data_IF_760905145768
#
_entry.id   IF_760905145768
#
_cell.length_a   1.000
_cell.length_b   1.000
_cell.length_c   1.000
_cell.angle_alpha   90.00
_cell.angle_beta   90.00
_cell.angle_gamma   90.00
#
_symmetry.space_group_name_H-M   'P 1'
#
loop_
_entity.id
_entity.type
_entity.pdbx_description
1 polymer ?
#
# COMPACT_ATOMS: atom_id res chain seq x y z
N UNK A 1 -1.18 -14.46 -15.15
CA UNK A 1 -1.87 -13.33 -15.89
C UNK A 1 -2.60 -13.62 -16.78
N UNK A 2 -2.09 -14.19 -17.80
CA UNK A 2 -2.68 -14.61 -18.92
C UNK A 2 -3.78 -15.58 -19.17
N UNK A 3 -4.22 -16.42 -18.48
CA UNK A 3 -5.40 -17.16 -18.13
C UNK A 3 -6.59 -16.91 -18.19
N UNK A 4 -6.63 -15.25 -17.92
CA UNK A 4 -8.17 -14.41 -17.84
C UNK A 4 -8.81 -14.68 -16.71
N UNK A 5 -8.56 -14.98 -15.30
CA UNK A 5 -8.83 -15.85 -14.16
C UNK A 5 -9.00 -14.48 -13.18
N UNK A 6 -9.03 -13.29 -13.82
CA UNK A 6 -8.81 -11.69 -12.82
C UNK A 6 -9.26 -10.55 -13.50
N UNK A 7 -10.02 -9.79 -12.89
CA UNK A 7 -10.54 -8.90 -13.58
C UNK A 7 -9.95 -7.76 -13.61
N UNK A 8 -9.35 -7.37 -12.44
CA UNK A 8 -8.01 -6.25 -11.99
C UNK A 8 -6.72 -6.64 -11.50
N UNK A 9 -5.63 -6.52 -11.99
CA UNK A 9 -4.34 -6.99 -11.40
C UNK A 9 -3.35 -5.10 -11.12
N UNK A 10 -2.99 -5.71 -9.91
CA UNK A 10 -2.30 -4.24 -9.59
C UNK A 10 -0.91 -4.88 -9.15
N UNK A 11 0.29 -4.13 -9.86
CA UNK A 11 1.39 -4.74 -9.87
C UNK A 11 2.35 -3.15 -9.21
N UNK A 12 3.31 -3.67 -8.13
CA UNK A 12 3.97 -3.25 -7.66
C UNK A 12 6.00 -3.73 -8.31
N UNK A 13 6.82 -2.60 -8.29
CA UNK A 13 8.23 -3.04 -8.38
C UNK A 13 7.80 -3.52 -10.10
N UNK A 14 7.48 -2.83 -10.91
CA UNK A 14 7.71 -2.88 -12.29
C UNK A 14 8.67 -1.81 -12.81
N UNK A 15 9.67 -2.11 -12.40
CA UNK A 15 10.80 -1.01 -13.16
C UNK A 15 10.98 -0.93 -14.20
N UNK A 16 11.19 -1.90 -15.09
CA UNK A 16 11.81 -1.45 -16.20
C UNK A 16 10.28 -1.33 -17.19
N UNK A 17 10.75 -0.34 -18.05
CA UNK A 17 9.95 -0.43 -19.62
C UNK A 17 9.60 -1.39 -20.29
N UNK A 18 10.67 -2.08 -20.55
CA UNK A 18 10.48 -3.49 -21.61
C UNK A 18 9.69 -4.48 -20.89
N UNK A 19 9.86 -4.59 -19.46
CA UNK A 19 9.20 -5.84 -18.78
C UNK A 19 7.62 -5.49 -18.73
N UNK A 20 7.49 -3.91 -18.55
CA UNK A 20 5.68 -3.52 -18.29
C UNK A 20 5.17 -3.56 -20.11
N UNK A 21 5.86 -3.35 -20.97
CA UNK A 21 5.88 -3.37 -22.46
C UNK A 21 5.29 -5.17 -22.44
N UNK A 22 6.09 -5.97 -22.07
CA UNK A 22 6.21 -7.49 -22.27
C UNK A 22 4.99 -7.95 -21.78
N UNK A 23 5.03 -7.88 -19.88
CA UNK A 23 3.49 -7.96 -19.27
C UNK A 23 2.14 -7.15 -20.44
N UNK A 24 2.21 -6.17 -20.73
CA UNK A 24 1.04 -5.42 -21.42
C UNK A 24 0.65 -6.04 -22.68
N UNK A 25 1.67 -6.60 -23.53
CA UNK A 25 1.39 -7.67 -24.80
C UNK A 25 0.85 -9.03 -24.24
N UNK A 26 1.83 -9.63 -23.12
CA UNK A 26 1.30 -10.91 -22.82
C UNK A 26 -0.05 -11.21 -22.40
N UNK A 27 -1.19 -10.15 -21.68
CA UNK A 27 -1.76 -9.92 -21.02
C UNK A 27 -2.45 -9.34 -22.07
N UNK A 28 -2.97 -8.97 -22.91
CA UNK A 28 -3.67 -7.84 -23.84
C UNK A 28 -4.93 -8.74 -24.37
N UNK A 29 -4.96 -9.91 -24.43
CA UNK A 29 -6.20 -10.47 -24.45
C UNK A 29 -6.97 -10.51 -23.58
N UNK A 30 -6.48 -10.20 -22.56
CA UNK A 30 -7.58 -10.72 -21.14
C UNK A 30 -7.64 -9.66 -20.66
N UNK A 31 -6.52 -8.18 -19.99
CA UNK A 31 -6.31 -7.50 -19.38
C UNK A 31 -6.06 -6.01 -20.49
N UNK A 32 -6.92 -5.91 -21.65
CA UNK A 32 -5.99 -5.48 -22.22
C UNK A 32 -6.63 -3.64 -22.14
N UNK A 33 -6.41 -3.30 -20.48
CA UNK A 33 -6.63 -1.66 -20.28
C UNK A 33 -5.72 -1.93 -19.15
N UNK A 34 -4.59 -1.58 -20.05
CA UNK A 34 -3.29 -1.31 -18.98
C UNK A 34 -2.74 0.22 -18.63
N UNK A 35 -2.34 0.55 -17.43
CA UNK A 35 -1.72 1.94 -17.32
C UNK A 35 -0.82 1.57 -16.33
N UNK A 36 0.51 2.48 -16.42
CA UNK A 36 1.54 2.27 -15.77
C UNK A 36 1.64 3.98 -15.56
N UNK A 37 1.90 4.15 -14.40
CA UNK A 37 2.15 5.16 -13.14
C UNK A 37 3.26 5.83 -13.47
N UNK A 38 3.65 6.96 -14.61
CA UNK A 38 5.06 7.14 -14.40
C UNK A 38 5.23 8.31 -13.72
N UNK A 39 6.50 8.13 -12.80
CA UNK A 39 6.92 9.16 -11.75
C UNK A 39 8.67 9.34 -11.91
N UNK A 40 9.33 10.28 -11.10
CA UNK A 40 10.43 10.26 -10.47
C UNK A 40 11.40 9.96 -11.59
N UNK A 41 12.89 9.43 -11.51
CA UNK A 41 13.90 9.20 -12.33
C UNK A 41 13.54 7.83 -12.29
N UNK A 42 13.39 6.85 -12.04
CA UNK A 42 13.41 5.18 -12.10
C UNK A 42 12.08 4.87 -12.72
N UNK A 43 10.80 5.75 -12.36
CA UNK A 43 9.61 5.27 -12.58
C UNK A 43 8.84 4.78 -11.22
N UNK A 44 7.40 5.27 -11.18
CA UNK A 44 6.53 4.36 -9.54
C UNK A 44 6.63 3.29 -9.40
N UNK A 45 7.22 2.07 -10.66
CA UNK A 45 7.08 0.77 -9.99
C UNK A 45 5.48 0.17 -10.07
N UNK A 46 4.58 1.28 -9.84
CA UNK A 46 3.08 0.74 -10.25
C UNK A 46 2.50 0.59 -11.34
N UNK A 47 1.90 -0.47 -12.00
CA UNK A 47 1.15 -0.47 -12.70
C UNK A 47 -0.63 -1.12 -12.17
N UNK A 48 -1.72 -0.83 -13.26
CA UNK A 48 -2.68 -1.39 -13.05
C UNK A 48 -3.21 -2.13 -14.32
N UNK A 49 -3.80 -3.55 -14.20
CA UNK A 49 -4.12 -3.90 -15.70
C UNK A 49 -5.27 -4.47 -15.60
N UNK A 50 -6.27 -4.20 -16.23
CA UNK A 50 -7.81 -4.18 -16.57
C UNK A 50 -8.53 -4.79 -17.36
N UNK A 51 -9.11 -5.54 -17.28
CA UNK A 51 -10.18 -6.36 -18.22
C UNK A 51 -11.07 -5.23 -18.47
N UNK A 52 -11.70 -4.43 -17.98
CA UNK A 52 -12.59 -3.42 -18.08
C UNK A 52 -12.12 -2.06 -18.31
N UNK A 53 -12.80 -0.85 -19.00
CA UNK A 53 -12.09 0.10 -19.48
C UNK A 53 -11.38 1.34 -18.26
N UNK A 54 -10.22 1.66 -18.30
CA UNK A 54 -10.06 2.57 -17.07
C UNK A 54 -10.26 4.26 -17.82
N UNK A 55 -11.18 4.46 -17.42
CA UNK A 55 -11.83 6.25 -17.70
C UNK A 55 -10.92 7.01 -17.27
N UNK A 56 -10.15 6.65 -16.01
CA UNK A 56 -9.53 8.30 -15.86
C UNK A 56 -7.83 7.77 -14.90
N UNK A 57 -7.01 8.12 -15.23
CA UNK A 57 -5.79 7.49 -14.09
C UNK A 57 -5.49 9.05 -13.78
N UNK A 58 -4.62 8.90 -12.16
CA UNK A 58 -4.41 9.60 -11.24
C UNK A 58 -2.95 9.00 -10.56
N UNK A 59 -1.72 10.38 -10.70
CA UNK A 59 -0.85 9.82 -9.89
C UNK A 59 -0.64 11.06 -8.42
N UNK A 60 -0.73 10.26 -7.13
CA UNK A 60 -0.25 11.49 -6.08
C UNK A 60 1.36 10.87 -5.55
N UNK A 61 1.88 11.50 -5.77
CA UNK A 61 3.47 11.57 -5.34
C UNK A 61 3.80 12.06 -4.04
N UNK A 62 4.15 11.13 -2.93
CA UNK A 62 4.33 11.63 -2.22
C UNK A 62 5.30 12.43 -1.64
N UNK A 63 5.60 13.11 -0.78
CA UNK A 63 6.15 14.40 -0.17
C UNK A 63 7.79 13.79 0.21
N UNK A 64 7.71 12.84 1.15
CA UNK A 64 8.66 11.96 1.65
C UNK A 64 8.61 10.86 1.20
N UNK A 65 10.13 10.44 0.22
CA UNK A 65 10.48 8.91 0.12
C UNK A 65 11.98 8.42 0.44
N UNK A 66 12.21 8.76 1.55
CA UNK A 66 13.59 8.49 2.06
C UNK A 66 14.49 9.33 1.83
N UNK A 67 16.20 9.07 1.95
CA UNK A 67 17.14 9.93 1.95
C UNK A 67 18.27 9.76 0.73
N UNK A 68 18.57 10.71 -0.31
CA UNK A 68 19.61 10.55 -1.09
C UNK A 68 20.49 10.00 -0.89
N UNK A 69 21.04 10.23 0.07
CA UNK A 69 22.13 10.23 0.68
C UNK A 69 22.56 8.43 0.96
N UNK A 70 21.59 8.17 0.84
CA UNK A 70 21.07 5.89 1.81
C UNK A 70 21.22 5.48 0.38
N UNK A 71 22.28 5.07 -0.72
CA UNK A 71 22.40 4.84 -2.02
C UNK A 71 21.48 3.39 -1.72
N UNK A 72 22.07 2.75 -0.83
CA UNK A 72 22.00 1.63 -0.64
C UNK A 72 20.14 0.98 -0.13
N UNK A 73 19.80 1.95 0.02
CA UNK A 73 17.85 2.00 0.32
C UNK A 73 17.49 2.88 -0.97
N UNK A 74 17.21 1.67 -2.08
CA UNK A 74 16.49 2.26 -3.60
C UNK A 74 15.37 3.43 -3.58
N UNK A 75 14.34 3.40 -2.30
CA UNK A 75 13.15 4.15 -2.21
C UNK A 75 13.59 5.74 -2.69
N UNK A 76 14.30 6.41 -2.31
CA UNK A 76 14.34 7.70 -2.36
C UNK A 76 14.88 7.95 -3.95
N UNK A 77 15.34 7.10 -5.08
CA UNK A 77 15.60 6.73 -6.42
C UNK A 77 14.30 6.63 -7.68
N UNK A 78 13.37 6.32 -6.70
CA UNK A 78 12.02 5.46 -7.37
C UNK A 78 10.90 6.85 -7.05
N UNK A 79 10.04 7.66 -7.53
CA UNK A 79 9.06 8.18 -7.78
C UNK A 79 7.97 7.49 -7.42
N UNK A 80 7.79 7.22 -6.00
CA UNK A 80 7.24 6.39 -4.99
C UNK A 80 6.05 7.81 -4.47
N UNK A 81 4.50 6.53 -4.50
CA UNK A 81 3.27 7.35 -4.51
C UNK A 81 2.46 6.50 -4.40
N UNK A 82 1.04 6.91 -4.91
CA UNK A 82 -0.30 6.11 -5.08
C UNK A 82 -0.78 6.50 -6.44
N UNK A 83 -0.97 5.60 -6.99
CA UNK A 83 -1.68 5.60 -8.36
C UNK A 83 -3.12 5.09 -8.12
N UNK A 84 -3.88 5.73 -9.11
CA UNK A 84 -5.46 5.66 -8.44
C UNK A 84 -6.00 4.89 -10.13
N UNK A 85 -6.60 4.38 -10.34
CA UNK A 85 -7.59 4.40 -11.78
C UNK A 85 -8.69 4.20 -11.54
N UNK A 86 -10.10 5.12 -12.36
CA UNK A 86 -11.32 4.30 -12.37
C UNK A 86 -11.63 3.98 -13.62
N UNK A 87 -12.51 2.90 -12.80
CA UNK A 87 -12.69 1.91 -13.95
C UNK A 87 -13.59 1.61 -14.50
N UNK A 88 -14.38 1.45 -15.58
CA UNK A 88 -15.89 1.18 -15.72
C UNK A 88 -16.12 -0.18 -15.56
N UNK A 89 -16.72 -0.39 -14.59
CA UNK A 89 -17.49 -2.24 -14.97
C UNK A 89 -19.14 -2.08 -14.81
N UNK A 90 -19.21 -2.56 -16.14
CA UNK A 90 -20.69 -2.78 -16.45
C UNK A 90 -21.17 -1.24 -16.11
N UNK A 91 -20.85 -0.14 -16.67
CA UNK A 91 -21.26 1.35 -16.45
C UNK A 91 -21.52 1.67 -14.59
N UNK A 92 -20.52 1.24 -14.20
CA UNK A 92 -20.62 1.51 -12.80
C UNK A 92 -18.95 2.22 -12.43
N UNK A 93 -18.39 2.66 -11.80
CA UNK A 93 -17.39 2.92 -11.19
C UNK A 93 -16.51 2.40 -10.13
N UNK A 94 -15.69 1.87 -10.34
CA UNK A 94 -14.68 0.96 -9.78
C UNK A 94 -13.55 1.81 -9.36
N UNK A 95 -13.35 2.47 -8.01
CA UNK A 95 -11.94 3.11 -7.76
C UNK A 95 -10.57 2.05 -7.46
N UNK A 96 -10.16 1.69 -8.15
CA UNK A 96 -8.45 1.23 -8.08
C UNK A 96 -7.66 1.99 -7.57
N UNK A 97 -6.47 1.93 -6.61
CA UNK A 97 -6.03 2.63 -5.75
C UNK A 97 -4.21 1.44 -5.64
N UNK A 98 -3.37 2.16 -6.08
CA UNK A 98 -2.18 0.99 -6.11
C UNK A 98 -1.13 1.88 -5.34
N UNK A 99 -0.14 1.25 -4.33
CA UNK A 99 0.09 2.02 -3.82
C UNK A 99 1.64 0.77 -3.49
N UNK A 100 3.02 1.31 -3.11
CA UNK A 100 4.14 0.62 -2.94
C UNK A 100 4.82 1.94 -2.08
N UNK A 101 4.92 1.06 -0.50
CA UNK A 101 5.22 2.02 0.99
C UNK A 101 7.05 2.15 0.43
N UNK A 102 7.35 2.83 1.70
CA UNK A 102 8.74 2.92 1.85
C UNK A 102 9.08 1.30 2.64
N UNK A 103 10.27 0.65 2.05
CA UNK A 103 10.50 -0.39 2.58
C UNK A 103 11.14 -0.31 4.12
N UNK A 104 11.16 -1.04 5.02
CA UNK A 104 11.69 -1.48 6.16
C UNK A 104 12.83 -2.15 5.99
N UNK A 105 13.68 -1.37 5.91
CA UNK A 105 14.86 -1.85 5.73
C UNK A 105 15.78 -2.91 7.56
N UNK A 106 15.22 -2.33 8.43
CA UNK A 106 15.73 -3.01 9.60
C UNK A 106 14.45 -2.36 10.52
N UNK A 107 13.99 -3.82 11.28
CA UNK A 107 12.83 -3.56 12.17
C UNK A 107 13.21 -3.11 13.39
N UNK A 108 14.48 -3.56 13.91
CA UNK A 108 15.00 -3.02 15.56
C UNK A 108 15.60 -1.38 15.33
N UNK A 109 15.91 -1.00 13.95
CA UNK A 109 16.64 0.49 13.63
C UNK A 109 15.73 1.21 12.33
N UNK A 110 14.36 1.41 12.84
CA UNK A 110 13.99 1.81 11.59
C UNK A 110 13.91 2.98 11.31
N UNK A 111 14.65 3.72 10.67
CA UNK A 111 15.10 5.41 10.11
C UNK A 111 13.87 5.35 9.52
N UNK A 112 13.13 4.55 8.86
CA UNK A 112 12.00 4.65 8.12
C UNK A 112 10.56 5.09 8.26
N UNK A 113 10.68 4.79 9.81
CA UNK A 113 8.87 4.96 10.47
C UNK A 113 8.22 5.77 10.02
N UNK A 114 8.61 7.30 9.85
CA UNK A 114 7.65 8.33 10.22
C UNK A 114 7.87 8.79 8.31
N UNK A 115 8.53 8.21 7.64
CA UNK A 115 8.33 8.11 6.22
C UNK A 115 7.03 7.77 5.93
N UNK A 116 6.88 5.91 6.35
CA UNK A 116 5.75 5.24 6.10
C UNK A 116 4.20 5.55 6.79
N UNK A 117 4.41 6.41 7.97
CA UNK A 117 3.47 6.83 8.43
C UNK A 117 3.04 7.99 7.73
N UNK A 118 4.11 8.90 7.48
CA UNK A 118 3.39 10.59 6.75
C UNK A 118 2.85 9.47 5.18
N UNK A 119 3.16 8.67 4.49
CA UNK A 119 2.82 7.68 3.05
C UNK A 119 1.79 7.36 3.31
N UNK A 120 1.63 6.58 4.59
CA UNK A 120 0.26 5.73 4.60
C UNK A 120 -0.82 6.70 5.24
N UNK A 121 -0.63 7.83 5.81
CA UNK A 121 -1.28 9.29 6.24
C UNK A 121 -2.09 9.67 4.65
N UNK A 122 -1.21 10.23 3.86
CA UNK A 122 -1.70 10.79 2.95
C UNK A 122 -1.99 10.06 1.58
N UNK A 123 -1.67 8.69 1.40
CA UNK A 123 -2.23 7.79 0.95
C UNK A 123 -4.06 7.83 1.42
N UNK A 124 -4.14 7.62 2.66
CA UNK A 124 -5.66 7.39 3.17
C UNK A 124 -6.54 8.70 2.92
N UNK A 125 -5.73 10.21 3.14
CA UNK A 125 -6.24 11.19 2.57
C UNK A 125 -6.55 11.61 1.66
N UNK A 126 -5.76 10.75 0.66
CA UNK A 126 -6.01 11.03 -0.84
C UNK A 126 -7.68 9.95 -1.26
N UNK A 127 -7.31 8.83 -0.40
CA UNK A 127 -8.52 7.70 -0.49
C UNK A 127 -9.82 8.56 -0.09
N UNK A 128 -9.52 9.17 0.81
CA UNK A 128 -11.05 9.94 1.29
C UNK A 128 -11.46 10.71 0.28
N UNK A 129 -9.96 12.08 -0.07
CA UNK A 129 -10.61 12.77 -0.91
C UNK A 129 -11.14 12.41 -2.44
N UNK A 130 -10.95 11.34 -3.12
CA UNK A 130 -10.84 10.71 -4.32
C UNK A 130 -11.84 9.79 -4.46
N UNK A 131 -12.50 9.17 -3.21
CA UNK A 131 -13.78 8.21 -3.29
C UNK A 131 -14.71 8.17 -4.32
N UNK A 132 -15.12 9.36 -4.77
CA UNK A 132 -16.51 9.83 -5.18
C UNK A 132 -17.56 8.99 -5.18
N UNK A 133 -18.28 8.67 -6.39
CA UNK A 133 -19.36 7.75 -6.26
C UNK A 133 -19.37 6.65 -6.65
N UNK A 134 -17.75 5.88 -6.55
CA UNK A 134 -17.81 4.83 -6.84
C UNK A 134 -18.25 3.68 -5.50
N UNK A 135 -18.69 2.43 -6.74
CA UNK A 135 -19.86 1.64 -6.02
C UNK A 135 -18.42 0.42 -5.20
N UNK A 136 -17.26 0.22 -6.08
CA UNK A 136 -16.12 -0.49 -4.89
C UNK A 136 -14.80 0.62 -5.27
N UNK A 137 -14.45 0.94 -3.86
CA UNK A 137 -13.00 1.41 -3.70
C UNK A 137 -12.26 0.33 -3.09
N UNK A 138 -10.89 -0.34 -3.55
CA UNK A 138 -10.13 -0.92 -3.56
C UNK A 138 -8.42 -0.46 -3.62
N UNK A 139 -7.60 -0.72 -2.71
CA UNK A 139 -6.42 -0.11 -2.08
C UNK A 139 -6.06 -1.46 -2.39
N UNK A 140 -4.92 -2.08 -3.39
CA UNK A 140 -3.86 -3.12 -3.48
C UNK A 140 -2.63 -2.83 -3.79
N UNK A 141 -1.33 -3.55 -3.04
CA UNK A 141 -0.06 -3.40 -3.56
C UNK A 141 0.57 -3.75 -2.14
N UNK A 142 1.70 -2.98 -1.82
CA UNK A 142 2.89 -3.79 -0.76
C UNK A 142 3.07 -2.49 0.00
N UNK A 143 2.48 -2.48 1.41
CA UNK A 143 2.62 -1.63 1.71
C UNK A 143 3.27 -1.39 2.91
N UNK A 144 4.34 -2.33 3.02
CA UNK A 144 5.94 -2.68 3.97
C UNK A 144 5.70 -2.61 5.24
N UNK A 145 4.35 -2.75 5.94
CA UNK A 145 4.23 -2.74 7.15
C UNK A 145 2.92 -3.63 7.41
N UNK A 146 3.55 -4.25 8.99
CA UNK A 146 2.36 -5.74 9.32
C UNK A 146 1.18 -4.99 10.25
N UNK A 147 0.46 -5.91 9.86
CA UNK A 147 -1.06 -5.79 10.56
C UNK A 147 -1.01 -5.60 12.27
N UNK A 148 -1.52 -4.03 12.63
CA UNK A 148 -0.86 -4.20 13.71
C UNK A 148 -0.24 -2.52 13.89
N UNK A 149 0.85 -2.40 12.82
CA UNK A 149 1.71 -1.94 12.99
C UNK A 149 1.03 -0.10 12.78
N UNK A 150 1.90 1.15 13.16
CA UNK A 150 1.29 2.44 13.06
C UNK A 150 0.82 2.75 11.97
N UNK A 151 1.90 2.35 10.73
CA UNK A 151 1.48 2.38 9.36
C UNK A 151 0.06 2.20 8.61
N UNK A 152 0.00 0.57 9.08
CA UNK A 152 -1.08 0.05 8.53
C UNK A 152 -2.63 0.46 9.25
N UNK A 153 -2.61 0.82 10.52
CA UNK A 153 -3.54 1.42 11.51
C UNK A 153 -3.94 2.54 11.06
N UNK A 154 -2.93 3.49 10.92
CA UNK A 154 -3.33 4.96 10.37
C UNK A 154 -3.80 4.69 8.93
N UNK A 155 -3.56 3.57 7.91
CA UNK A 155 -3.80 3.58 6.89
C UNK A 155 -5.44 2.94 6.95
N UNK A 156 -5.79 2.04 7.50
CA UNK A 156 -7.04 1.25 7.42
C UNK A 156 -8.33 2.13 8.54
N UNK A 157 -7.55 3.18 9.55
CA UNK A 157 -8.68 4.02 10.29
C UNK A 157 -8.83 5.25 9.62
N UNK A 158 -8.01 5.83 8.66
CA UNK A 158 -8.38 7.00 8.40
C UNK A 158 -9.10 6.91 6.89
N UNK A 159 -8.35 5.78 6.02
CA UNK A 159 -9.34 5.59 4.50
C UNK A 159 -10.19 4.95 5.08
N UNK A 160 -10.67 4.49 5.90
CA UNK A 160 -12.12 3.02 6.09
C UNK A 160 -12.26 2.39 5.10
N UNK A 161 -11.09 1.87 4.25
CA UNK A 161 -10.96 0.53 3.93
C UNK A 161 -10.59 -0.58 4.63
N UNK A 162 -11.68 -1.81 4.61
CA UNK A 162 -11.41 -2.85 5.47
C UNK A 162 -10.74 -4.01 4.58
N UNK A 163 -9.33 -4.28 5.29
CA UNK A 163 -8.66 -5.65 4.72
C UNK A 163 -9.29 -6.65 4.51
N UNK A 164 -8.70 -7.37 3.35
CA UNK A 164 -9.61 -8.53 3.02
C UNK A 164 -9.17 -9.84 3.31
N UNK A 165 -7.96 -9.72 4.16
CA UNK A 165 -7.86 -10.77 5.04
C UNK A 165 -8.40 -10.93 6.56
N UNK A 166 -9.21 -11.40 6.51
CA UNK A 166 -9.85 -12.37 8.19
C UNK A 166 -9.49 -13.63 8.90
N UNK A 167 -8.48 -12.93 9.85
CA UNK A 167 -7.94 -13.96 10.53
C UNK A 167 -8.73 -15.67 11.19
N UNK A 168 -9.91 -14.88 11.68
CA UNK A 168 -10.97 -15.47 11.98
C UNK A 168 -11.81 -16.67 10.87
N UNK A 169 -11.77 -16.24 9.44
CA UNK A 169 -11.93 -17.01 8.90
C UNK A 169 -11.17 -17.79 7.57
N UNK A 170 -9.89 -17.26 8.12
CA UNK A 170 -9.03 -18.03 6.80
C UNK A 170 -7.83 -18.90 8.02
N UNK A 171 -8.26 -19.35 9.27
CA UNK A 171 -7.85 -20.00 10.53
C UNK A 171 -5.99 -20.01 10.15
N UNK A 172 -5.36 -19.61 9.36
CA UNK A 172 -3.48 -19.31 9.32
C UNK A 172 -3.39 -18.54 9.22
N UNK A 173 -1.95 -17.89 9.89
CA UNK A 173 -1.18 -16.67 9.35
C UNK A 173 -0.72 -16.81 8.19
N UNK A 174 -0.79 -15.69 7.24
CA UNK A 174 -1.00 -15.36 5.69
C UNK A 174 0.22 -14.73 5.40
N UNK A 175 1.49 -14.94 5.12
CA UNK A 175 2.70 -14.17 5.01
C UNK A 175 3.04 -13.85 3.66
N UNK A 176 3.04 -12.81 3.27
CA UNK A 176 3.91 -12.45 1.78
C UNK A 176 4.35 -11.94 1.69
N UNK A 177 5.59 -12.11 2.48
CA UNK A 177 7.00 -11.71 2.38
C UNK A 177 7.72 -12.02 3.22
N UNK A 178 8.90 -12.49 3.22
CA UNK A 178 10.10 -13.37 3.67
C UNK A 178 9.52 -14.95 4.24
N UNK A 179 8.57 -15.62 3.34
CA UNK A 179 8.39 -16.85 4.02
C UNK A 179 9.32 -17.95 3.67
N UNK A 180 9.43 -18.94 4.44
CA UNK A 180 10.41 -20.22 4.50
C UNK A 180 10.41 -20.57 3.33
N UNK A 181 8.95 -20.92 2.46
CA UNK A 181 8.76 -21.65 1.29
C UNK A 181 9.44 -20.66 0.15
N UNK A 182 9.70 -19.54 0.39
CA UNK A 182 9.64 -18.47 -1.03
C UNK A 182 11.43 -18.98 -1.52
N UNK A 183 11.63 -18.82 -2.45
CA UNK A 183 13.35 -19.04 -3.32
C UNK A 183 13.99 -17.83 -3.03
N UNK A 184 13.71 -16.26 -2.72
CA UNK A 184 14.48 -15.28 -2.64
C UNK A 184 14.58 -14.96 -0.88
N UNK A 185 14.00 -15.31 -0.01
CA UNK A 185 13.74 -15.40 1.64
C UNK A 185 15.56 -15.67 2.15
N UNK A 186 15.47 -14.61 2.81
CA UNK A 186 17.40 -14.94 3.65
C UNK A 186 16.89 -16.05 4.16
N UNK A 187 17.88 -17.62 4.51
CA UNK A 187 17.71 -18.26 5.21
C UNK A 187 17.76 -17.96 6.93
N UNK A 188 18.27 -17.00 7.50
CA UNK A 188 18.15 -16.47 8.63
C UNK A 188 16.50 -15.69 8.76
N UNK A 189 16.00 -14.54 8.34
CA UNK A 189 14.84 -14.35 7.95
C UNK A 189 13.87 -15.56 7.96
N UNK A 190 14.17 -17.02 7.38
CA UNK A 190 12.68 -17.86 7.51
C UNK A 190 13.30 -18.83 8.45
N UNK A 191 14.82 -18.86 9.36
CA UNK A 191 14.64 -19.37 10.52
C UNK A 191 13.93 -18.61 11.81
N UNK A 192 13.45 -17.18 11.61
CA UNK A 192 13.41 -16.37 12.73
C UNK A 192 11.67 -16.46 12.61
N UNK A 193 11.24 -15.95 11.33
CA UNK A 193 9.99 -15.98 11.11
C UNK A 193 9.70 -16.77 9.72
N UNK A 194 9.31 -18.43 10.14
CA UNK A 194 9.00 -19.18 8.99
C UNK A 194 7.63 -18.85 8.29
N UNK A 195 6.47 -18.31 8.89
CA UNK A 195 5.36 -18.10 7.93
C UNK A 195 5.15 -16.64 7.60
N UNK A 196 6.94 -16.14 7.40
CA UNK A 196 6.91 -14.67 6.71
C UNK A 196 6.27 -13.43 7.26
N UNK A 197 6.42 -12.33 6.76
CA UNK A 197 5.60 -10.97 6.68
C UNK A 197 4.59 -11.02 5.88
N UNK A 198 3.56 -10.41 6.84
CA UNK A 198 2.11 -9.82 5.86
C UNK A 198 2.11 -8.44 5.65
N UNK A 199 2.65 -8.21 4.10
CA UNK A 199 3.15 -6.44 3.75
C UNK A 199 2.25 -6.38 2.71
N UNK A 200 1.37 -7.25 2.06
CA UNK A 200 1.33 -7.28 0.76
C UNK A 200 -0.58 -7.20 1.16
N UNK A 201 -1.48 -6.20 0.67
CA UNK A 201 -2.60 -6.04 0.76
C UNK A 201 -3.77 -5.84 -0.59
N UNK A 202 -4.58 -6.19 -0.15
CA UNK A 202 -6.35 -5.89 -0.92
C UNK A 202 -7.13 -5.50 0.24
N UNK A 203 -7.06 -4.29 0.18
CA UNK A 203 -8.63 -3.27 1.36
C UNK A 203 -9.36 -2.93 0.49
N UNK A 204 -10.38 -2.83 0.89
CA UNK A 204 -11.81 -2.75 -0.10
C UNK A 204 -12.62 -2.05 1.11
N UNK A 205 -13.76 -1.06 0.39
CA UNK A 205 -14.71 -0.61 0.89
C UNK A 205 -15.79 -0.31 -0.24
N UNK A 206 -16.81 -1.02 0.28
CA UNK A 206 -18.25 -1.11 -0.45
C UNK A 206 -18.73 0.63 -0.21
N UNK A 207 -19.13 1.07 -1.62
CA UNK A 207 -19.92 1.74 -2.22
C UNK A 207 -21.26 2.20 -0.73
N UNK A 208 -21.98 3.43 -0.35
CA UNK A 208 -23.18 3.51 0.34
C UNK A 208 -24.30 2.92 -0.03
N UNK A 209 -24.64 2.46 -0.94
CA UNK A 209 -25.81 2.36 -1.92
C UNK A 209 -25.58 0.97 -2.29
N UNK A 210 -24.47 0.12 -1.73
CA UNK A 210 -24.82 -0.81 -2.63
C UNK A 210 -24.02 -1.81 -1.29
N UNK A 211 -24.24 -3.31 -1.21
CA UNK A 211 -23.77 -5.00 -0.17
C UNK A 211 -23.42 -5.46 -0.75
N UNK A 212 -22.40 -5.74 0.04
CA UNK A 212 -21.31 -6.88 -0.64
C UNK A 212 -20.78 -7.44 0.31
N UNK A 213 -20.02 -8.64 0.04
CA UNK A 213 -19.31 -9.37 1.09
C UNK A 213 -17.81 -10.05 0.43
N UNK A 214 -16.73 -9.98 0.63
CA UNK A 214 -15.69 -10.60 0.87
C UNK A 214 -15.99 -12.28 0.09
N UNK A 215 -16.17 -13.29 -0.90
CA UNK A 215 -16.07 -14.17 -0.85
C UNK A 215 -15.02 -15.31 -0.69
N UNK A 216 -13.68 -14.87 -1.38
CA UNK A 216 -12.88 -15.43 -1.12
C UNK A 216 -11.13 -14.77 -0.72
N UNK A 217 -10.54 -14.91 -0.30
CA UNK A 217 -8.92 -14.24 0.04
C UNK A 217 -8.23 -15.36 0.04
N UNK A 218 -6.85 -15.31 -0.62
CA UNK A 218 -5.84 -16.75 -0.54
C UNK A 218 -4.50 -16.06 -1.84
N UNK A 219 -3.34 -16.48 -1.76
CA UNK A 219 -2.80 -16.62 -2.08
C UNK A 219 -2.96 -16.97 -3.97
N UNK A 220 -2.70 -16.62 -5.05
CA UNK A 220 -3.30 -17.50 -6.16
C UNK A 220 -2.16 -18.20 -6.92
N UNK A 221 -0.78 -17.70 -6.48
CA UNK A 221 0.25 -18.49 -7.33
C UNK A 221 0.76 -19.30 -6.40
N UNK A 222 1.32 -20.54 -7.04
CA UNK A 222 1.98 -21.61 -6.22
C UNK A 222 3.25 -20.81 -5.70
N UNK A 223 4.14 -21.53 -4.44
CA UNK A 223 5.25 -20.81 -4.36
C UNK A 223 6.50 -20.95 -4.82
N UNK A 224 5.95 -21.63 -5.94
CA UNK A 224 7.62 -21.99 -6.99
C UNK A 224 6.88 -21.69 -8.43
N UNK A 225 7.45 -21.20 -9.36
CA UNK A 225 6.95 -21.52 -10.56
C UNK A 225 6.71 -22.50 -11.02
N UNK A 226 6.37 -23.33 -11.54
CA UNK A 226 6.06 -25.07 -12.28
C UNK A 226 6.87 -25.34 -13.21
N UNK A 227 7.63 -26.29 -12.47
CA UNK A 227 8.82 -26.89 -12.83
C UNK A 227 10.33 -26.12 -13.01
N UNK A 228 10.13 -25.48 -12.02
CA UNK A 228 11.73 -24.71 -11.72
C UNK A 228 11.67 -24.70 -9.94
N UNK A 229 13.07 -23.83 -9.75
CA UNK A 229 13.54 -24.10 -8.55
C UNK A 229 13.13 -22.97 -7.49
N UNK A 230 12.62 -21.70 -8.59
CA UNK A 230 12.38 -20.32 -8.43
C UNK A 230 11.12 -19.99 -7.58
N UNK A 231 10.91 -18.91 -7.21
CA UNK A 231 9.39 -18.23 -7.24
C UNK A 231 9.58 -17.54 -8.16
N UNK A 232 7.90 -16.76 -8.01
CA UNK A 232 7.63 -15.44 -9.52
C UNK A 232 8.19 -14.32 -8.72
N UNK A 233 8.19 -13.94 -7.70
CA UNK A 233 8.85 -12.90 -6.93
C UNK A 233 9.37 -13.11 -5.14
N UNK A 234 10.10 -12.45 -4.39
CA UNK A 234 10.22 -12.78 -3.23
C UNK A 234 8.88 -11.87 -2.34
N UNK A 235 8.11 -11.39 -3.35
CA UNK A 235 7.07 -11.59 -2.34
C UNK A 235 5.87 -12.49 -3.21
N UNK A 236 4.47 -12.74 -2.20
CA UNK A 236 3.64 -13.51 -2.89
C UNK A 236 2.43 -13.09 -3.20
N UNK A 237 1.59 -13.23 -4.35
CA UNK A 237 0.49 -11.98 -4.81
C UNK A 237 -0.47 -12.42 -3.78
N UNK A 238 -1.28 -11.64 -3.45
CA UNK A 238 -2.76 -11.77 -2.36
C UNK A 238 -3.65 -11.39 -4.11
N UNK A 239 -4.61 -12.11 -3.48
CA UNK A 239 -6.22 -12.50 -4.30
C UNK A 239 -7.45 -11.89 -3.70
N UNK A 240 -7.97 -11.16 -3.65
CA UNK A 240 -9.65 -10.82 -2.91
C UNK A 240 -11.05 -11.17 -4.37
N UNK A 241 -11.98 -11.90 -3.75
CA UNK A 241 -12.58 -11.83 -4.62
C UNK A 241 -14.27 -11.24 -3.64
N UNK A 242 -14.24 -10.15 -4.37
CA UNK A 242 -16.07 -9.45 -4.27
C UNK A 242 -17.11 -10.12 -4.88
N UNK A 243 -18.68 -9.60 -4.24
CA UNK A 243 -19.59 -9.59 -4.52
C UNK A 243 -20.20 -8.53 -4.41
N UNK A 244 -21.14 -8.06 -4.98
CA UNK A 244 -21.37 -6.15 -4.51
C UNK A 244 -23.08 -7.03 -5.29
N UNK A 245 -24.00 -6.39 -4.73
CA UNK A 245 -25.45 -6.31 -5.17
C UNK A 245 -25.91 -4.81 -4.68
N UNK A 246 -26.64 -3.90 -5.38
CA UNK A 246 -27.38 -2.42 -5.01
C UNK A 246 -28.35 -2.73 -4.16
N UNK A 247 -28.08 -1.69 -2.98
CA UNK A 247 -29.52 -2.00 -1.61
C UNK A 247 -30.24 -1.78 -2.57
N UNK A 248 -31.65 -2.35 -1.41
CA UNK A 248 -32.67 -2.80 -2.76
C UNK A 248 -33.14 -0.79 -1.39
N UNK A 249 -33.92 0.02 -1.98
CA UNK A 249 -34.78 1.26 -1.12
C UNK A 249 -35.47 1.02 -0.03
N UNK A 250 -36.00 -0.49 0.16
CA UNK A 250 -36.65 -0.76 1.75
C UNK A 250 -36.22 -0.96 2.21
N UNK A 251 -34.32 -1.75 2.10
CA UNK A 251 -33.40 -1.94 3.05
C UNK A 251 -32.67 -0.32 3.99
N UNK A 252 -32.82 0.21 2.23
CA UNK A 252 -32.09 1.64 3.46
C UNK A 252 -32.76 2.26 3.96
N UNK A 253 -34.20 2.60 3.92
CA UNK A 253 -35.44 2.65 4.56
C UNK A 253 -35.63 2.26 6.04
N UNK A 254 -35.40 0.75 5.89
CA UNK A 254 -35.66 0.10 6.97
C UNK A 254 -33.85 0.16 8.24
N UNK A 255 -32.66 0.34 7.33
CA UNK A 255 -31.94 0.73 8.21
C UNK A 255 -31.87 2.72 8.71
N UNK A 256 -32.41 3.28 8.04
CA UNK A 256 -33.11 4.53 8.59
C UNK A 256 -33.81 4.08 9.79
N UNK A 257 -35.02 3.74 9.99
CA UNK A 257 -35.83 3.08 10.82
C UNK A 257 -35.65 2.02 11.83
N UNK A 258 -34.49 1.49 11.63
CA UNK A 258 -33.53 0.67 12.67
C UNK A 258 -32.78 1.33 13.10
N UNK A 259 -32.14 2.27 13.13
CA UNK A 259 -31.23 3.44 13.91
C UNK A 259 -32.21 4.41 14.52
N UNK A 260 -33.43 4.96 13.70
CA UNK A 260 -34.71 5.35 15.15
C UNK A 260 -34.90 4.60 16.01
N UNK A 261 -34.94 2.92 15.95
CA UNK A 261 -35.36 1.83 17.34
C UNK A 261 -34.88 1.62 18.08
N UNK A 262 -33.40 2.07 17.95
CA UNK A 262 -32.15 2.06 19.59
C UNK A 262 -31.47 0.60 19.33
N UNK A 263 -31.70 -0.46 19.22
CA UNK A 263 -31.64 -1.60 19.56
C UNK A 263 -30.34 -2.67 18.48
N UNK A 264 -30.25 -2.05 17.23
CA UNK A 264 -28.90 -2.49 16.42
C UNK A 264 -28.03 -0.89 16.52
N UNK A 265 -28.46 0.28 16.57
CA UNK A 265 -27.56 1.48 16.44
C UNK A 265 -27.14 1.11 17.81
N UNK A 266 -26.89 0.73 18.87
CA UNK A 266 -26.47 0.48 20.37
C UNK A 266 -24.61 0.06 19.95
N UNK A 267 -24.85 -1.36 18.73
CA UNK A 267 -23.47 -1.81 18.64
C UNK A 267 -22.71 -1.52 17.56
N UNK A 268 -23.41 -0.94 16.56
CA UNK A 268 -23.08 0.02 14.97
C UNK A 268 -21.89 0.91 16.01
N UNK A 269 -22.98 1.86 16.80
CA UNK A 269 -22.30 3.22 17.61
C UNK A 269 -20.96 2.89 18.63
N UNK A 270 -21.47 1.88 19.08
CA UNK A 270 -20.15 1.32 19.86
C UNK A 270 -18.74 0.93 18.63
N UNK A 271 -19.33 0.16 17.70
CA UNK A 271 -18.08 -0.25 17.00
C UNK A 271 -17.40 1.15 16.36
N UNK A 272 -18.36 2.08 15.76
CA UNK A 272 -17.54 3.24 14.99
C UNK A 272 -17.27 4.03 16.04
N UNK A 273 -17.58 3.91 17.09
CA UNK A 273 -16.58 4.81 18.64
C UNK A 273 -15.22 3.87 18.86
N UNK A 274 -15.53 3.08 19.14
CA UNK A 274 -14.09 1.84 18.81
C UNK A 274 -13.35 2.47 18.01
N UNK A 275 -13.45 2.59 16.32
CA UNK A 275 -12.97 2.72 15.17
C UNK A 275 -12.27 4.35 15.19
N UNK A 276 -13.31 4.69 15.86
CA UNK A 276 -12.46 6.34 15.93
C UNK A 276 -11.78 6.57 17.01
N UNK A 277 -11.60 5.81 18.15
CA UNK A 277 -10.29 5.70 19.20
C UNK A 277 -9.80 5.14 18.79
N UNK A 278 -10.04 4.32 18.02
CA UNK A 278 -8.37 4.00 17.28
C UNK A 278 -7.53 4.78 16.02
N UNK A 279 -8.41 5.48 15.42
CA UNK A 279 -8.06 6.52 14.71
C UNK A 279 -7.30 7.76 14.99
N UNK A 280 -7.81 7.87 15.95
CA UNK A 280 -7.46 9.28 16.57
C UNK A 280 -5.83 8.68 17.47
N UNK A 281 -5.96 7.67 18.00
CA UNK A 281 -4.67 7.09 19.06
C UNK A 281 -3.64 6.63 17.89
N UNK A 282 -3.99 5.98 16.62
CA UNK A 282 -3.07 6.52 15.13
C UNK A 282 -2.79 7.23 14.93
N UNK A 283 -3.69 8.72 14.74
CA UNK A 283 -2.71 9.83 14.55
C UNK A 283 -2.07 10.47 15.54
N UNK A 284 -2.45 10.52 16.49
CA UNK A 284 -1.71 11.09 18.07
C UNK A 284 0.03 10.17 18.09
N UNK A 285 -0.17 8.98 18.00
CA UNK A 285 1.02 8.20 17.82
C UNK A 285 1.98 8.65 16.53
N UNK A 286 1.39 8.65 15.65
CA UNK A 286 2.36 9.45 14.10
C UNK A 286 2.32 10.38 14.33
N UNK A 287 1.72 11.61 14.80
CA UNK A 287 2.40 13.21 15.56
C UNK A 287 3.74 13.03 16.31
N UNK A 288 3.52 11.73 17.60
CA UNK A 288 4.77 11.54 18.01
C UNK A 288 6.06 11.76 17.98
N UNK A 289 6.04 10.63 16.66
CA UNK A 289 6.98 9.85 15.68
C UNK A 289 7.71 11.00 14.64
N UNK A 290 6.69 11.63 14.10
CA UNK A 290 7.14 12.61 12.98
C UNK A 290 7.67 14.33 13.76
N UNK A 291 7.29 14.45 15.25
CA UNK A 291 7.83 15.77 15.94
C UNK A 291 9.22 15.05 16.69
N UNK A 292 9.66 13.69 16.61
CA UNK A 292 10.47 13.32 17.11
C UNK A 292 11.51 13.16 16.00
N UNK A 293 10.96 12.37 14.73
CA UNK A 293 12.03 12.69 13.30
C UNK A 293 12.17 14.07 13.37
N UNK A 294 11.54 14.94 13.37
CA UNK A 294 12.01 16.07 12.87
C UNK A 294 12.90 16.82 13.71
N UNK A 295 13.02 16.42 15.20
CA UNK A 295 14.28 17.17 16.30
C UNK A 295 15.09 16.25 15.74
N UNK A 296 15.55 15.17 15.17
CA UNK A 296 16.63 14.31 15.05
C UNK A 296 16.82 15.04 13.33
N UNK A 297 16.64 15.51 12.64
CA UNK A 297 16.57 16.08 11.60
C UNK A 297 17.27 17.65 11.61
N UNK A 298 16.60 17.98 12.93
CA UNK A 298 17.16 19.63 12.98
C UNK A 298 18.38 19.24 13.72
N UNK A 299 18.56 18.41 14.36
CA UNK A 299 20.10 17.81 15.36
C UNK A 299 21.01 17.62 14.23
N UNK A 300 21.09 16.78 13.11
CA UNK A 300 21.72 16.32 11.72
C UNK A 300 21.65 17.34 10.90
N UNK A 301 20.73 18.41 10.79
CA UNK A 301 20.92 19.32 10.13
C UNK A 301 22.65 20.61 10.42
N UNK A 302 22.13 20.62 11.86
CA UNK A 302 23.08 21.35 12.82
C UNK A 302 24.59 20.85 12.67
N UNK A 303 24.66 19.54 12.76
CA UNK A 303 25.75 18.70 12.71
C UNK A 303 26.44 18.81 11.92
N UNK A 304 25.38 18.72 10.33
CA UNK A 304 26.05 18.49 9.15
C UNK A 304 26.65 20.15 8.65
N UNK A 305 25.77 20.79 8.66
CA UNK A 305 26.26 22.38 8.68
C UNK A 305 27.55 22.56 9.12
N UNK A 306 27.82 22.29 10.28
CA UNK A 306 29.11 22.55 11.24
C UNK A 306 30.03 21.54 10.86
N UNK A 307 30.07 20.57 10.39
CA UNK A 307 31.08 19.20 9.75
C UNK A 307 31.62 20.12 8.39
N UNK A 308 30.83 20.86 7.33
CA UNK A 308 30.87 21.32 6.28
C UNK A 308 31.73 22.93 6.43
N UNK A 309 31.32 23.36 7.06
CA UNK A 309 32.33 23.90 7.53
C UNK A 309 33.51 24.28 7.88
N UNK A 310 33.66 22.93 8.90
CA UNK A 310 35.00 22.26 9.07
C UNK A 310 35.91 22.50 8.12
N UNK A 311 35.10 21.36 7.10
CA UNK A 311 35.82 20.94 5.92
C UNK A 311 36.31 21.76 5.19
N UNK A 312 35.46 22.95 4.73
CA UNK A 312 36.03 24.26 3.99
C UNK A 312 37.36 24.86 4.29
N UNK A 313 37.05 25.07 6.07
CA UNK A 313 38.09 25.72 6.24
C UNK A 313 39.72 25.08 6.47
N UNK A 314 39.30 23.73 6.36
CA UNK A 314 40.56 22.70 6.18
C UNK A 314 40.78 22.90 4.86
N UNK A 315 40.23 22.56 3.53
CA UNK A 315 40.32 22.96 2.75
C UNK A 315 41.41 24.37 2.38
N UNK A 316 40.65 25.84 2.77
CA UNK A 316 41.15 26.72 2.75
C UNK A 316 42.53 26.68 2.83
N UNK A 317 43.14 26.58 3.97
CA UNK A 317 44.07 26.28 4.80
C UNK A 317 45.26 25.20 3.90
N UNK A 318 44.98 24.18 3.55
CA UNK A 318 45.77 23.43 2.33
C UNK A 318 45.85 24.48 1.59
N UNK A 319 44.84 25.31 0.72
CA UNK A 319 45.14 26.01 -0.26
C UNK A 319 46.23 26.56 -0.31
N UNK A 320 46.21 27.81 1.09
CA UNK A 320 47.09 28.63 1.45
C UNK A 320 48.56 28.14 2.07
N UNK A 321 48.75 26.66 2.32
CA UNK A 321 49.92 25.89 2.49
C UNK A 321 50.38 25.81 1.12
N UNK A 322 49.62 25.43 0.19
CA UNK A 322 50.49 25.03 -1.58
C UNK A 322 50.84 26.51 -2.13
N UNK A 323 50.10 27.42 -1.63
CA UNK A 323 50.55 28.76 -2.25
C UNK A 323 51.83 29.74 -2.27
#
# INVERSE_FOLDING_TARGET
LASGNYDIVSLQEVWSDSDYQYLRQRVGNVLPFCHYFYSGVVGSGLAILSRYPIVSAFFHAWSVNGYMHRIQHGDWFGGKGVGMAKISVNDQLVHVYVAHLHAEYNRQCDDYMAHRVIQAHDTAQFIESTRGQAVLQVLAGDLNTEPGDLAYRVLVTSSKLKDSYDRKAIGSAVGTNECHTNSYTDPTAAKQQPNGKRIDYVMYRIGDNYDGRLLEHRLPLPGRVPGQTFSYSDHEAVYAKLILKKSSSTSTIQNLIACSSGKEESCDRMSREESQREAVLALRESVAICSESLKQLESHRRSYTLMAIGVIIVLINLLELQA
#
